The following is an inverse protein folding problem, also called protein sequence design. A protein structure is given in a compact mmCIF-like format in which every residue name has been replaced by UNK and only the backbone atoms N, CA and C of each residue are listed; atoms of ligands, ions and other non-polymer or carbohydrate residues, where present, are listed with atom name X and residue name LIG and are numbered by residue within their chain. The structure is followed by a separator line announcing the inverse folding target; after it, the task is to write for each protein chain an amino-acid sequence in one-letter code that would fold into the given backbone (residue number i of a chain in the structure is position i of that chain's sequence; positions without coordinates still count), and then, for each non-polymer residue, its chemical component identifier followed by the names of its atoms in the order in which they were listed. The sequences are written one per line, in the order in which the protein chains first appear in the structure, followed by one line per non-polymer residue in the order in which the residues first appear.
data_IF_654721012806
#
_entry.id   IF_654721012806
#
_cell.length_a   1.000
_cell.length_b   1.000
_cell.length_c   1.000
_cell.angle_alpha   90.00
_cell.angle_beta   90.00
_cell.angle_gamma   90.00
#
_symmetry.space_group_name_H-M   'P 1'
#
loop_
_entity.id
_entity.type
_entity.pdbx_description
1 polymer ?
#
# COMPACT_ATOMS: atom_id res chain seq x y z
N UNK A 1 -34.86 -8.02 12.15
CA UNK A 1 -32.94 -7.83 11.87
C UNK A 1 -32.92 -6.50 12.14
N UNK A 2 -32.18 -5.70 12.17
CA UNK A 2 -32.07 -4.91 11.67
C UNK A 2 -31.07 -4.97 10.56
N UNK A 3 -31.26 -4.66 9.16
CA UNK A 3 -31.14 -4.63 8.12
C UNK A 3 -29.82 -3.51 7.92
N UNK A 4 -28.87 -3.59 7.41
CA UNK A 4 -27.94 -2.75 6.80
C UNK A 4 -26.99 -2.89 5.34
N UNK A 5 -26.90 -2.09 4.86
CA UNK A 5 -26.16 -2.10 3.34
C UNK A 5 -24.74 -2.22 3.45
N UNK A 6 -24.38 -1.45 4.37
CA UNK A 6 -22.67 -1.35 4.44
C UNK A 6 -22.34 -1.50 6.10
N UNK A 7 -21.59 -2.61 6.51
CA UNK A 7 -21.03 -2.28 8.27
C UNK A 7 -19.79 -1.93 8.37
N UNK A 8 -19.23 -1.35 8.86
CA UNK A 8 -18.04 -0.73 8.86
C UNK A 8 -17.63 -1.15 10.31
N UNK A 9 -16.35 -1.30 10.53
CA UNK A 9 -16.03 -1.59 12.04
C UNK A 9 -14.16 -0.63 12.07
N UNK A 10 -14.21 0.17 13.03
CA UNK A 10 -13.17 1.44 12.97
C UNK A 10 -12.57 1.57 14.04
N UNK A 11 -11.34 2.35 14.43
CA UNK A 11 -11.01 2.81 15.76
C UNK A 11 -10.78 4.01 15.54
N UNK A 12 -10.58 4.54 17.24
CA UNK A 12 -10.08 6.01 17.26
C UNK A 12 -8.25 6.06 17.63
N UNK A 13 -8.15 7.46 18.16
CA UNK A 13 -6.99 7.35 18.39
C UNK A 13 -6.17 6.70 20.00
N UNK A 14 -7.84 6.84 20.71
CA UNK A 14 -7.34 5.97 22.07
C UNK A 14 -7.68 4.41 22.24
N UNK A 15 -7.68 3.72 20.51
CA UNK A 15 -7.45 2.87 20.59
C UNK A 15 -9.44 1.66 21.05
N UNK A 16 -10.53 2.86 20.99
CA UNK A 16 -11.67 2.01 21.31
C UNK A 16 -12.08 1.36 20.08
N UNK A 17 -13.59 0.96 19.57
CA UNK A 17 -13.52 0.23 18.56
C UNK A 17 -14.91 0.40 18.52
N UNK A 18 -15.26 0.66 17.24
CA UNK A 18 -16.36 1.35 16.96
C UNK A 18 -17.29 0.47 15.63
N UNK A 19 -18.54 -0.02 15.42
CA UNK A 19 -19.03 -0.38 14.15
C UNK A 19 -20.49 0.86 13.82
N UNK A 20 -20.49 1.45 12.50
CA UNK A 20 -21.51 1.66 12.40
C UNK A 20 -21.87 1.07 10.60
N UNK A 21 -22.86 1.64 10.99
CA UNK A 21 -23.78 1.38 9.40
C UNK A 21 -23.61 2.78 8.42
N UNK A 22 -23.42 2.15 7.31
CA UNK A 22 -23.25 3.25 6.03
C UNK A 22 -24.32 2.47 4.43
N UNK A 23 -24.63 3.72 4.01
CA UNK A 23 -25.38 2.95 2.82
C UNK A 23 -24.46 3.71 1.62
N UNK A 24 -23.23 3.53 1.90
CA UNK A 24 -22.11 3.56 0.03
C UNK A 24 -20.77 3.22 1.32
N UNK A 25 -19.89 2.13 0.36
CA UNK A 25 -18.52 1.97 0.43
C UNK A 25 -17.84 2.51 0.52
N UNK A 26 -17.76 4.27 0.18
CA UNK A 26 -17.14 5.54 0.40
C UNK A 26 -17.95 6.28 1.13
N UNK A 27 -18.26 6.41 1.95
CA UNK A 27 -19.01 7.77 2.93
C UNK A 27 -18.14 8.83 2.85
N UNK A 28 -18.85 10.20 2.71
CA UNK A 28 -18.27 11.41 2.42
C UNK A 28 -17.45 11.86 4.09
N UNK A 29 -16.64 12.33 3.35
CA UNK A 29 -15.75 12.74 4.76
C UNK A 29 -16.51 14.13 5.73
N UNK A 30 -16.59 14.43 6.69
CA UNK A 30 -17.44 15.24 7.73
C UNK A 30 -18.86 14.73 8.03
N UNK A 31 -19.09 13.68 6.90
CA UNK A 31 -20.69 12.88 7.22
C UNK A 31 -20.76 12.31 8.89
N UNK A 32 -21.73 12.99 9.84
CA UNK A 32 -21.97 12.34 10.89
C UNK A 32 -22.82 10.74 11.02
N UNK A 33 -22.06 10.32 11.54
CA UNK A 33 -22.54 8.64 11.25
C UNK A 33 -23.10 8.26 13.08
N UNK A 34 -23.70 7.13 13.35
CA UNK A 34 -24.04 6.77 14.68
C UNK A 34 -23.04 5.52 14.76
N UNK A 35 -22.90 5.45 15.53
CA UNK A 35 -21.43 4.48 15.63
C UNK A 35 -21.76 3.54 17.71
N UNK A 36 -21.08 2.41 17.39
CA UNK A 36 -21.91 1.49 18.48
C UNK A 36 -20.62 0.95 19.03
N UNK A 37 -20.71 0.46 20.29
CA UNK A 37 -19.56 -0.03 20.98
C UNK A 37 -19.19 -2.18 20.38
N UNK A 38 -20.29 -2.39 20.04
CA UNK A 38 -20.70 -3.71 19.87
C UNK A 38 -21.50 -3.52 18.40
N UNK A 39 -21.29 -4.90 18.09
CA UNK A 39 -21.98 -5.82 16.94
C UNK A 39 -23.48 -5.82 17.60
N UNK A 40 -24.18 -5.96 18.60
CA UNK A 40 -24.85 -6.52 19.10
C UNK A 40 -25.88 -5.24 19.24
N UNK A 41 -25.24 -4.08 19.91
CA UNK A 41 -25.50 -2.76 20.08
C UNK A 41 -26.10 -1.65 19.04
N UNK A 42 -25.16 -2.15 17.72
CA UNK A 42 -25.49 -1.70 16.72
C UNK A 42 -26.86 -2.49 15.52
N UNK A 43 -26.80 -3.82 15.84
CA UNK A 43 -28.71 -4.72 15.23
C UNK A 43 -29.74 -4.54 16.26
N UNK A 44 -29.06 -3.54 17.58
CA UNK A 44 -30.70 -3.58 18.54
C UNK A 44 -30.60 -2.07 18.60
N UNK A 45 -29.93 -1.20 17.71
CA UNK A 45 -30.10 0.23 17.56
C UNK A 45 -30.07 0.67 19.21
N UNK A 46 -28.71 0.31 20.08
CA UNK A 46 -28.59 0.83 21.37
C UNK A 46 -27.74 1.70 21.95
N UNK A 47 -27.72 2.49 22.52
CA UNK A 47 -26.71 3.26 22.93
C UNK A 47 -25.70 3.99 22.01
N UNK A 48 -25.97 5.15 20.72
CA UNK A 48 -25.58 5.54 19.90
C UNK A 48 -24.39 6.17 20.50
N UNK A 49 -23.19 6.50 19.55
CA UNK A 49 -22.50 7.29 19.68
C UNK A 49 -22.43 8.23 18.37
N UNK A 50 -22.50 9.89 18.23
CA UNK A 50 -21.96 9.98 17.13
C UNK A 50 -20.26 10.36 16.87
N UNK A 51 -20.31 9.68 15.62
CA UNK A 51 -18.93 9.85 14.59
C UNK A 51 -18.61 10.54 13.74
N UNK A 52 -18.09 11.62 13.12
CA UNK A 52 -17.38 11.60 12.03
C UNK A 52 -16.66 11.06 11.31
N UNK A 53 -17.17 10.94 9.94
CA UNK A 53 -16.14 10.77 8.70
C UNK A 53 -15.04 11.21 8.84
N UNK A 54 -14.09 10.50 9.56
CA UNK A 54 -13.13 11.35 8.81
C UNK A 54 -12.18 10.60 8.12
N UNK A 55 -11.01 11.62 6.98
CA UNK A 55 -10.45 10.53 6.21
C UNK A 55 -8.86 9.95 7.34
N UNK A 56 -8.58 9.02 7.04
CA UNK A 56 -7.20 8.20 7.80
C UNK A 56 -5.65 9.23 7.85
N UNK A 57 -5.61 9.65 8.96
CA UNK A 57 -4.35 10.46 9.30
C UNK A 57 -3.22 9.96 8.52
N UNK A 58 -2.47 10.12 7.52
CA UNK A 58 -1.19 9.61 6.53
C UNK A 58 -0.58 10.35 6.95
N UNK A 59 0.55 9.82 7.05
CA UNK A 59 2.03 10.67 7.80
C UNK A 59 2.42 10.87 6.70
N UNK A 60 3.20 11.98 7.01
CA UNK A 60 3.61 13.19 6.11
C UNK A 60 4.83 12.09 5.07
N UNK A 61 5.57 11.53 6.00
CA UNK A 61 6.98 10.88 5.12
C UNK A 61 6.46 9.58 4.88
N UNK A 62 6.75 8.63 3.67
CA UNK A 62 6.79 7.39 3.32
C UNK A 62 7.09 6.43 4.26
N UNK A 63 6.17 5.71 4.80
CA UNK A 63 6.95 4.60 5.93
C UNK A 63 8.21 3.96 5.21
N UNK A 64 9.25 3.13 5.55
CA UNK A 64 10.12 2.30 4.91
C UNK A 64 10.52 0.99 5.47
N UNK A 65 10.84 -0.32 4.94
CA UNK A 65 11.35 -1.52 5.25
C UNK A 65 12.13 -2.18 3.97
N UNK A 66 12.75 -3.24 4.45
CA UNK A 66 13.81 -4.09 3.31
C UNK A 66 13.16 -5.40 3.19
N UNK A 67 13.74 -5.66 1.80
CA UNK A 67 13.70 -6.89 1.45
C UNK A 67 15.31 -7.34 1.12
N UNK A 68 15.81 -8.49 1.65
CA UNK A 68 17.38 -8.88 1.44
C UNK A 68 16.88 -9.45 -0.25
N UNK A 69 18.35 -9.07 -0.89
CA UNK A 69 18.52 -9.47 -2.57
C UNK A 69 18.26 -10.94 -2.86
N UNK A 70 18.89 -11.98 -1.92
CA UNK A 70 18.46 -13.35 -1.51
C UNK A 70 17.22 -13.96 -1.99
N UNK A 71 16.25 -12.83 -2.44
CA UNK A 71 14.81 -13.34 -2.12
C UNK A 71 14.38 -12.95 -3.52
N UNK A 72 14.60 -12.63 -4.47
CA UNK A 72 14.33 -11.29 -5.82
C UNK A 72 14.38 -13.13 -6.78
N UNK A 73 13.24 -12.95 -7.34
CA UNK A 73 13.09 -14.22 -8.56
C UNK A 73 12.85 -13.04 -9.73
N UNK A 74 13.33 -13.03 -10.65
CA UNK A 74 13.17 -13.30 -12.34
C UNK A 74 11.92 -13.92 -12.75
N UNK A 75 10.53 -12.97 -12.66
CA UNK A 75 9.22 -13.68 -13.29
C UNK A 75 9.28 -13.98 -14.96
N UNK A 76 9.55 -15.26 -15.20
CA UNK A 76 9.12 -16.01 -16.59
C UNK A 76 7.86 -16.31 -16.26
N UNK A 77 6.73 -15.24 -17.36
CA UNK A 77 5.63 -15.54 -17.95
C UNK A 77 4.94 -16.64 -17.16
N UNK A 78 4.52 -16.44 -16.23
CA UNK A 78 3.14 -16.83 -15.71
C UNK A 78 2.72 -16.37 -14.48
N UNK A 79 1.68 -15.42 -15.05
CA UNK A 79 0.06 -15.12 -13.58
C UNK A 79 0.76 -14.36 -12.81
N UNK A 80 1.53 -13.19 -12.34
CA UNK A 80 2.04 -12.69 -11.82
C UNK A 80 1.07 -10.82 -11.12
N UNK A 81 0.34 -11.44 -10.05
CA UNK A 81 -0.06 -10.01 -9.03
C UNK A 81 0.85 -8.65 -9.20
N UNK A 82 0.75 -7.67 -8.75
CA UNK A 82 1.60 -6.16 -9.16
C UNK A 82 1.86 -5.44 -8.44
N UNK A 83 3.05 -4.83 -7.74
CA UNK A 83 3.36 -3.93 -6.90
C UNK A 83 4.34 -3.12 -7.22
N UNK A 84 4.80 -2.03 -7.29
CA UNK A 84 5.88 -1.49 -8.04
C UNK A 84 7.43 -1.47 -7.00
N UNK A 85 8.22 -1.85 -8.06
CA UNK A 85 10.06 -1.72 -7.22
C UNK A 85 10.37 -0.33 -8.18
N UNK A 86 11.04 0.74 -7.61
CA UNK A 86 11.84 1.90 -7.97
C UNK A 86 13.12 1.15 -7.83
N UNK A 87 14.49 1.64 -8.92
CA UNK A 87 15.36 1.29 -8.64
C UNK A 87 16.32 2.47 -9.30
N UNK A 88 17.25 2.85 -8.46
CA UNK A 88 18.65 3.71 -8.13
C UNK A 88 18.59 5.78 -8.15
N UNK A 89 19.49 6.11 -7.60
CA UNK A 89 19.29 7.68 -7.78
C UNK A 89 21.06 8.10 -6.55
N UNK A 90 21.76 8.56 -7.26
CA UNK A 90 22.27 9.81 -5.76
C UNK A 90 21.43 11.33 -6.64
N UNK A 91 21.89 11.94 -5.77
CA UNK A 91 21.66 13.37 -5.53
C UNK A 91 21.07 14.43 -6.25
N UNK A 92 20.07 15.18 -5.92
CA UNK A 92 19.89 16.42 -5.94
C UNK A 92 18.65 16.74 -6.66
N UNK A 93 17.51 17.70 -5.39
CA UNK A 93 15.94 17.71 -5.55
C UNK A 93 15.25 18.11 -6.94
N UNK A 94 15.96 18.77 -7.41
CA UNK A 94 15.56 19.42 -8.86
C UNK A 94 16.01 18.57 -10.46
N UNK A 95 15.98 17.71 -10.07
CA UNK A 95 16.64 16.97 -11.14
C UNK A 95 15.87 15.39 -10.76
N UNK A 96 15.44 14.99 -9.94
CA UNK A 96 14.59 13.55 -9.36
C UNK A 96 14.43 12.87 -11.25
N UNK A 97 14.17 13.42 -11.64
CA UNK A 97 13.40 12.41 -13.16
C UNK A 97 14.68 11.66 -13.55
N UNK A 98 15.49 12.52 -13.59
CA UNK A 98 16.94 11.96 -14.63
C UNK A 98 17.72 10.66 -13.96
N UNK A 99 17.57 10.66 -12.35
CA UNK A 99 17.88 9.41 -11.91
C UNK A 99 16.91 8.21 -11.72
N UNK A 100 15.84 8.19 -12.44
CA UNK A 100 15.41 6.59 -12.29
C UNK A 100 14.88 6.28 -13.35
N UNK A 101 16.11 5.16 -13.64
CA UNK A 101 16.31 4.20 -14.78
C UNK A 101 14.97 3.68 -15.43
N UNK A 102 13.96 2.72 -14.34
CA UNK A 102 12.58 2.68 -15.35
C UNK A 102 11.98 2.08 -13.94
N UNK A 103 11.09 1.86 -14.91
CA UNK A 103 9.68 1.23 -13.92
C UNK A 103 9.76 -0.02 -14.39
N UNK A 104 9.18 -1.01 -13.26
CA UNK A 104 8.88 -2.48 -13.54
C UNK A 104 8.00 -2.79 -12.29
N UNK A 105 7.48 -3.80 -12.31
CA UNK A 105 5.58 -4.48 -12.20
C UNK A 105 6.68 -5.16 -11.09
N UNK A 106 6.49 -5.31 -9.45
CA UNK A 106 6.85 -6.64 -8.85
C UNK A 106 5.97 -6.95 -7.83
N UNK A 107 6.06 -8.00 -6.93
CA UNK A 107 4.92 -8.23 -5.64
C UNK A 107 5.48 -7.95 -4.68
N UNK A 108 4.81 -7.76 -3.51
CA UNK A 108 5.24 -8.08 -2.30
C UNK A 108 4.64 -8.85 -1.86
N UNK A 109 4.79 -10.18 -1.35
CA UNK A 109 4.35 -10.83 -0.60
C UNK A 109 4.66 -10.62 0.62
N UNK A 110 3.60 -11.27 1.92
CA UNK A 110 3.98 -10.28 2.80
C UNK A 110 3.47 -11.69 3.88
N UNK A 111 4.02 -12.66 5.22
CA UNK A 111 3.16 -13.47 5.34
C UNK A 111 2.63 -12.84 6.79
N UNK A 112 1.67 -12.46 7.05
CA UNK A 112 0.85 -11.57 7.52
C UNK A 112 0.86 -11.77 9.04
N UNK A 113 0.76 -13.04 9.40
CA UNK A 113 0.88 -13.52 11.30
C UNK A 113 2.32 -13.27 11.52
N UNK A 114 3.25 -12.81 10.81
CA UNK A 114 4.45 -12.57 10.94
C UNK A 114 4.93 -11.22 11.00
N UNK A 115 3.81 -10.04 10.48
CA UNK A 115 3.80 -8.83 10.22
C UNK A 115 3.27 -8.11 11.49
N UNK A 116 2.21 -9.12 12.47
CA UNK A 116 1.50 -8.27 13.53
C UNK A 116 2.81 -7.98 14.39
N UNK A 117 2.20 -6.91 15.00
CA UNK A 117 3.17 -6.07 16.32
C UNK A 117 3.90 -7.36 17.45
N UNK A 118 2.49 -7.99 17.75
CA UNK A 118 2.62 -9.13 18.64
C UNK A 118 3.96 -10.16 17.98
N UNK A 119 4.73 -10.41 17.12
CA UNK A 119 4.87 -11.54 16.07
C UNK A 119 6.44 -10.70 16.37
N UNK A 120 6.55 -9.42 15.42
CA UNK A 120 7.89 -9.16 15.39
C UNK A 120 8.43 -7.33 15.56
N UNK A 121 7.46 -7.48 16.69
CA UNK A 121 7.97 -5.55 17.37
C UNK A 121 7.54 -5.00 16.56
N UNK A 122 6.49 -4.59 15.87
CA UNK A 122 5.93 -3.88 15.24
C UNK A 122 6.99 -3.58 13.36
N UNK A 123 8.35 -4.66 13.64
CA UNK A 123 9.01 -4.46 12.60
C UNK A 123 8.74 -5.29 11.42
N UNK A 124 8.48 -5.04 9.85
CA UNK A 124 8.39 -5.56 8.89
C UNK A 124 8.82 -6.77 7.93
N UNK A 125 10.22 -6.76 8.21
CA UNK A 125 11.48 -7.42 7.85
C UNK A 125 11.29 -8.62 7.83
N UNK A 126 10.64 -9.65 8.64
CA UNK A 126 10.75 -10.82 8.93
C UNK A 126 9.75 -11.02 8.27
N UNK A 127 8.66 -10.66 8.32
CA UNK A 127 7.25 -11.25 7.26
C UNK A 127 7.55 -11.01 5.76
N UNK A 128 8.33 -10.10 5.70
CA UNK A 128 8.86 -9.67 4.01
C UNK A 128 10.09 -10.57 3.54
N UNK A 129 10.79 -11.33 4.07
CA UNK A 129 12.35 -11.66 3.66
C UNK A 129 12.30 -13.01 3.57
N UNK A 130 10.85 -13.78 3.08
CA UNK A 130 10.96 -15.43 3.06
C UNK A 130 11.44 -15.22 1.47
N UNK A 131 11.92 -16.89 1.36
CA UNK A 131 12.16 -17.29 -0.24
C UNK A 131 11.12 -16.33 -1.71
N UNK A 132 11.84 -15.91 -2.00
CA UNK A 132 10.79 -15.37 -3.16
C UNK A 132 9.91 -14.59 -3.18
N UNK A 133 9.75 -13.77 -2.07
CA UNK A 133 8.79 -12.88 -1.55
C UNK A 133 9.28 -11.43 -2.07
N UNK A 134 10.35 -11.34 -3.42
CA UNK A 134 10.12 -9.90 -3.70
C UNK A 134 10.69 -10.40 -5.14
N UNK A 135 9.77 -11.11 -6.43
CA UNK A 135 9.36 -11.16 -7.36
C UNK A 135 9.52 -10.02 -8.33
N UNK A 136 9.80 -9.55 -9.11
CA UNK A 136 10.40 -8.27 -10.03
C UNK A 136 10.49 -8.78 -11.72
N UNK A 137 9.58 -7.72 -12.84
CA UNK A 137 9.86 -7.75 -13.95
C UNK A 137 8.19 -7.95 -14.20
N UNK A 138 8.26 -8.87 -15.49
CA UNK A 138 9.52 -9.31 -16.58
C UNK A 138 10.30 -8.37 -17.74
N UNK A 139 9.70 -6.73 -17.44
CA UNK A 139 9.92 -5.66 -18.30
C UNK A 139 10.33 -4.44 -17.13
N UNK A 140 11.20 -3.69 -18.32
CA UNK A 140 12.00 -2.43 -17.59
C UNK A 140 11.35 -1.73 -18.23
N UNK A 141 10.00 -0.83 -17.83
CA UNK A 141 9.92 0.00 -19.19
C UNK A 141 10.87 1.50 -18.97
N UNK A 142 11.21 2.36 -19.59
CA UNK A 142 11.95 3.72 -19.62
C UNK A 142 10.83 4.77 -18.96
N UNK A 143 11.35 5.66 -18.08
CA UNK A 143 10.85 6.66 -17.62
C UNK A 143 9.27 7.55 -18.79
N UNK A 144 10.12 7.56 -20.13
CA UNK A 144 9.55 8.16 -21.23
C UNK A 144 8.19 7.54 -21.26
N UNK A 145 8.19 6.29 -21.58
CA UNK A 145 7.36 5.44 -21.96
C UNK A 145 6.09 5.29 -20.53
N UNK A 146 6.63 5.24 -19.52
CA UNK A 146 5.80 5.02 -17.93
C UNK A 146 4.93 6.24 -17.97
N UNK A 147 5.98 7.66 -18.06
CA UNK A 147 4.63 9.03 -18.19
C UNK A 147 3.71 8.99 -18.93
N UNK A 148 4.16 8.36 -20.27
CA UNK A 148 3.48 8.88 -21.40
C UNK A 148 1.78 7.94 -21.15
N UNK A 149 1.71 6.98 -20.21
CA UNK A 149 1.03 6.05 -19.64
C UNK A 149 0.09 6.14 -18.68
N UNK A 150 1.25 6.98 -17.58
CA UNK A 150 0.63 7.11 -16.19
C UNK A 150 -0.40 7.81 -15.85
N UNK A 151 -1.25 8.49 -16.41
CA UNK A 151 -2.36 8.79 -16.25
C UNK A 151 -3.59 7.74 -16.39
N UNK A 152 -3.34 6.72 -17.68
CA UNK A 152 -4.23 5.89 -17.76
C UNK A 152 -3.74 4.18 -17.09
N UNK A 153 -2.34 4.29 -16.68
CA UNK A 153 -2.26 2.90 -15.91
C UNK A 153 -2.52 2.42 -15.24
N UNK A 154 -3.17 0.97 -15.14
CA UNK A 154 -3.76 0.51 -14.07
C UNK A 154 -2.67 -0.99 -13.32
N UNK A 155 -3.05 -0.94 -11.98
CA UNK A 155 -2.36 -2.07 -11.55
C UNK A 155 -3.46 -3.23 -11.29
N UNK A 156 -3.08 -4.19 -11.76
CA UNK A 156 -3.95 -5.85 -11.56
C UNK A 156 -3.62 -6.79 -11.35
N UNK A 157 -4.08 -7.19 -10.27
CA UNK A 157 -3.57 -8.62 -9.37
C UNK A 157 -4.60 -9.37 -9.42
N UNK A 158 -4.20 -10.92 -9.84
CA UNK A 158 -4.93 -11.98 -10.23
C UNK A 158 -4.51 -13.24 -9.58
N UNK A 159 -5.91 -13.98 -8.87
CA UNK A 159 -5.54 -14.84 -7.72
C UNK A 159 -6.61 -16.17 -9.01
N UNK A 160 -5.49 -17.25 -9.54
CA UNK A 160 -6.08 -18.10 -10.25
C UNK A 160 -6.96 -17.74 -11.77
N UNK A 161 -6.13 -16.41 -12.04
CA UNK A 161 -6.99 -15.92 -13.21
C UNK A 161 -8.29 -15.04 -13.01
N UNK A 162 -8.49 -14.75 -11.39
CA UNK A 162 -9.80 -14.01 -11.47
C UNK A 162 -8.92 -12.57 -10.39
N UNK A 163 -9.63 -11.29 -11.49
CA UNK A 163 -9.09 -10.33 -11.05
C UNK A 163 -9.41 -10.05 -9.18
N UNK A 164 -8.44 -9.87 -8.82
CA UNK A 164 -8.88 -9.40 -7.42
C UNK A 164 -8.63 -7.91 -6.69
N UNK A 165 -8.04 -7.40 -7.88
CA UNK A 165 -7.55 -5.83 -7.26
C UNK A 165 -7.34 -5.27 -8.71
N UNK A 166 -8.03 -4.32 -9.31
CA UNK A 166 -7.85 -3.27 -10.69
C UNK A 166 -8.22 -2.18 -10.31
N UNK A 167 -7.06 -1.03 -10.21
CA UNK A 167 -6.64 -0.12 -9.59
C UNK A 167 -6.08 1.28 -10.54
N UNK A 168 -6.26 2.30 -11.15
CA UNK A 168 -5.31 2.96 -11.25
C UNK A 168 -4.33 3.42 -10.77
N UNK A 169 -3.57 3.42 -11.21
CA UNK A 169 -2.01 3.79 -10.15
C UNK A 169 -2.00 5.18 -9.66
N UNK A 170 -2.52 5.97 -10.59
CA UNK A 170 -2.51 7.30 -10.09
C UNK A 170 -3.63 7.78 -8.72
N UNK A 171 -4.19 7.22 -8.87
CA UNK A 171 -5.63 7.39 -7.73
C UNK A 171 -4.89 6.76 -6.59
N UNK A 172 -4.10 5.93 -6.45
CA UNK A 172 -4.35 5.24 -5.14
C UNK A 172 -2.79 5.19 -4.28
N UNK A 173 -1.61 5.80 -5.38
CA UNK A 173 -0.50 6.33 -5.03
C UNK A 173 -0.29 7.48 -4.29
N UNK A 174 -0.26 7.36 -2.62
CA UNK A 174 -0.37 8.22 -1.56
C UNK A 174 1.60 9.26 -1.76
N UNK A 175 2.28 8.57 -2.39
CA UNK A 175 3.67 8.83 -2.54
C UNK A 175 4.52 8.88 -4.00
N UNK A 176 4.31 9.55 -4.86
CA UNK A 176 4.98 9.45 -5.88
C UNK A 176 6.32 9.11 -5.69
N UNK A 177 6.93 8.03 -6.97
CA UNK A 177 8.07 7.19 -7.18
C UNK A 177 9.62 8.78 -7.01
N UNK A 178 9.12 9.63 -7.37
CA UNK A 178 9.86 11.11 -6.77
C UNK A 178 10.36 11.20 -5.48
N UNK A 179 8.85 11.28 -4.70
CA UNK A 179 8.57 11.28 -3.46
C UNK A 179 9.56 10.59 -2.90
N UNK A 180 9.52 9.14 -2.35
CA UNK A 180 10.01 8.41 -2.25
C UNK A 180 11.51 8.17 -2.16
N UNK A 181 11.74 8.31 -3.73
CA UNK A 181 13.65 8.09 -3.98
C UNK A 181 13.91 9.53 -3.20
N UNK A 182 13.31 11.06 -3.32
CA UNK A 182 14.09 11.48 -2.62
C UNK A 182 14.10 11.52 -1.06
N UNK A 183 13.08 11.16 -0.38
CA UNK A 183 12.47 10.60 1.02
C UNK A 183 14.03 9.62 1.37
N UNK A 184 14.22 8.78 0.57
CA UNK A 184 15.15 7.78 0.69
C UNK A 184 16.44 7.84 0.33
N UNK A 185 16.96 9.26 -0.07
CA UNK A 185 18.05 9.88 -0.64
C UNK A 185 18.91 10.09 0.77
N UNK A 186 18.09 11.02 1.38
CA UNK A 186 18.48 12.22 2.34
C UNK A 186 19.12 11.23 3.55
N UNK A 187 18.97 9.50 3.60
CA UNK A 187 19.47 8.51 4.96
C UNK A 187 20.49 7.42 4.26
N UNK A 188 20.31 6.94 3.16
CA UNK A 188 21.72 6.19 2.53
C UNK A 188 21.91 5.47 1.39
N UNK A 189 22.06 7.01 0.47
CA UNK A 189 22.02 6.60 -0.85
C UNK A 189 23.74 7.20 -1.15
N UNK A 190 24.73 6.42 -0.79
CA UNK A 190 25.96 6.65 -1.68
C UNK A 190 26.20 6.03 -2.90
N UNK A 191 27.20 6.95 -3.98
CA UNK A 191 27.10 6.56 -5.45
C UNK A 191 27.40 4.96 -5.80
N UNK A 192 27.69 4.28 -4.65
CA UNK A 192 27.94 2.94 -4.68
C UNK A 192 26.99 1.66 -3.85
N UNK A 193 25.53 2.57 -3.77
CA UNK A 193 24.46 1.56 -3.14
C UNK A 193 23.70 0.63 -4.34
N UNK A 194 24.50 -0.61 -4.72
CA UNK A 194 24.31 -1.65 -5.64
C UNK A 194 22.88 -2.50 -4.69
N UNK A 195 21.86 -2.19 -5.46
CA UNK A 195 20.81 -3.35 -5.49
C UNK A 195 21.33 -4.51 -6.38
N UNK A 196 21.74 -5.67 -6.20
CA UNK A 196 22.02 -6.13 -7.26
C UNK A 196 21.28 -6.69 -8.20
N UNK A 197 21.45 -6.73 -9.46
CA UNK A 197 20.36 -7.56 -10.20
C UNK A 197 20.91 -9.05 -10.11
#
# INVERSE_FOLDING_TARGET
MATFEYLFHFGTEEGEEYFTKCNSTNPDIGTLVNSFFTLEDLLGDKNPKQATVAKLNIHSNPPLWTKPSAHYQHQTKRSSESLYSLLHAGFETSHLKIYILGYTTGNDPSCRFFQLPEQSGGQFFYAKAFDKFAPIGPVLASPHIYNAAKATATLITRINREVKKNTLIRDDMVFSAERMLSWMSQTCLTSNTRLNV
#
